data_IF_360824358165
#
_entry.id   IF_360824358165
#
_cell.length_a   1.000
_cell.length_b   1.000
_cell.length_c   1.000
_cell.angle_alpha   90.00
_cell.angle_beta   90.00
_cell.angle_gamma   90.00
#
_symmetry.space_group_name_H-M   'P 1'
#
loop_
_entity.id
_entity.type
_entity.pdbx_description
1 polymer ?
#
# COMPACT_ATOMS: atom_id res chain seq x y z
N UNK A 1 52.93 -44.91 57.84
CA UNK A 1 52.88 -45.10 55.98
C UNK A 1 51.80 -44.71 56.15
N UNK A 2 50.39 -44.04 55.86
CA UNK A 2 49.12 -43.58 56.12
C UNK A 2 48.31 -42.53 55.97
N UNK A 3 49.62 -41.30 56.20
CA UNK A 3 48.78 -39.96 55.98
C UNK A 3 49.14 -39.35 54.71
N UNK A 4 50.17 -39.85 54.15
CA UNK A 4 50.76 -38.70 52.65
C UNK A 4 49.73 -39.78 51.83
N UNK A 5 49.46 -40.84 51.51
CA UNK A 5 48.44 -41.55 50.59
C UNK A 5 47.30 -41.04 50.33
N UNK A 6 47.06 -40.35 51.63
CA UNK A 6 45.24 -40.04 51.31
C UNK A 6 45.24 -38.38 50.95
N UNK A 7 45.98 -37.75 50.90
CA UNK A 7 46.74 -36.71 50.34
C UNK A 7 46.94 -36.25 49.00
N UNK A 8 47.59 -37.30 48.02
CA UNK A 8 47.83 -37.81 47.10
C UNK A 8 46.67 -38.01 46.21
N UNK A 9 45.81 -39.05 46.37
CA UNK A 9 44.60 -39.78 46.02
C UNK A 9 43.24 -38.43 46.13
N UNK A 10 43.20 -37.49 46.89
CA UNK A 10 42.56 -36.64 47.09
C UNK A 10 42.97 -35.43 46.11
N UNK A 11 43.71 -35.62 45.78
CA UNK A 11 44.67 -34.44 44.54
C UNK A 11 44.55 -34.88 43.56
N UNK A 12 44.00 -35.93 43.16
CA UNK A 12 44.45 -36.73 41.84
C UNK A 12 42.49 -36.78 41.21
N UNK A 13 41.65 -36.72 42.56
CA UNK A 13 40.58 -36.80 42.28
C UNK A 13 39.89 -35.81 41.92
N UNK A 14 40.37 -34.49 43.10
CA UNK A 14 39.80 -32.76 42.39
C UNK A 14 40.13 -32.66 40.74
N UNK A 15 41.77 -32.97 40.26
CA UNK A 15 41.91 -32.59 38.85
C UNK A 15 41.33 -33.26 37.83
N UNK A 16 40.78 -34.55 38.19
CA UNK A 16 40.02 -35.16 36.84
C UNK A 16 38.59 -34.75 36.85
N UNK A 17 38.03 -34.42 37.71
CA UNK A 17 36.23 -33.62 38.40
C UNK A 17 36.27 -32.33 37.84
N UNK A 18 37.42 -31.86 37.24
CA UNK A 18 37.12 -30.52 36.69
C UNK A 18 37.38 -30.79 34.76
N UNK A 19 37.43 -31.45 34.06
CA UNK A 19 37.36 -32.01 32.82
C UNK A 19 36.23 -32.72 32.39
N UNK A 20 35.36 -32.96 32.97
CA UNK A 20 33.89 -33.66 32.79
C UNK A 20 32.67 -32.98 32.72
N UNK A 21 32.94 -31.28 32.81
CA UNK A 21 31.81 -30.50 32.42
C UNK A 21 32.22 -30.21 31.23
N UNK A 22 30.73 -30.95 30.06
CA UNK A 22 30.79 -30.01 28.64
C UNK A 22 30.85 -28.18 29.10
N UNK A 23 31.19 -27.80 29.14
CA UNK A 23 31.52 -26.20 28.73
C UNK A 23 30.72 -26.09 27.30
N UNK A 24 29.61 -26.27 27.40
CA UNK A 24 28.50 -25.80 26.03
C UNK A 24 27.48 -25.01 26.50
N UNK A 25 27.26 -23.68 27.17
CA UNK A 25 26.91 -22.77 26.98
C UNK A 25 27.70 -21.75 25.89
N UNK A 26 27.39 -22.33 24.71
CA UNK A 26 27.53 -21.29 23.64
C UNK A 26 27.32 -19.90 24.10
N UNK A 27 27.94 -19.04 24.69
CA UNK A 27 27.41 -17.42 24.79
C UNK A 27 27.43 -16.78 23.34
N UNK A 28 25.60 -16.54 22.85
CA UNK A 28 25.31 -16.54 22.11
C UNK A 28 26.18 -15.04 21.24
N UNK A 29 26.77 -15.50 20.02
CA UNK A 29 27.47 -14.09 19.23
C UNK A 29 26.76 -13.19 19.29
N UNK A 30 26.48 -11.82 18.91
CA UNK A 30 25.21 -10.92 18.26
C UNK A 30 25.91 -10.77 17.02
N UNK A 31 24.90 -11.56 15.81
CA UNK A 31 24.83 -11.40 14.26
C UNK A 31 24.85 -9.66 14.11
N UNK A 32 25.54 -9.34 13.38
CA UNK A 32 26.18 -7.75 12.95
C UNK A 32 25.73 -7.02 11.44
N UNK A 33 25.27 -5.67 11.45
CA UNK A 33 24.53 -5.36 10.83
C UNK A 33 23.51 -5.61 10.28
N UNK A 34 22.57 -6.29 11.25
CA UNK A 34 21.32 -6.81 10.67
C UNK A 34 20.39 -5.67 10.79
N UNK A 35 19.74 -5.73 9.44
CA UNK A 35 18.26 -4.85 8.46
C UNK A 35 17.66 -5.77 8.40
N UNK A 36 16.40 -5.25 8.30
CA UNK A 36 15.26 -5.47 7.65
C UNK A 36 14.66 -4.60 6.61
N UNK A 37 14.55 -4.75 5.93
CA UNK A 37 14.23 -3.91 4.64
C UNK A 37 12.49 -4.18 4.05
N UNK A 38 11.63 -3.43 3.99
CA UNK A 38 10.25 -3.60 3.88
C UNK A 38 10.32 -2.87 2.02
N UNK A 39 9.72 -3.95 1.28
CA UNK A 39 9.33 -3.13 0.19
C UNK A 39 8.60 -1.74 -0.05
N UNK A 40 7.82 -1.90 0.76
CA UNK A 40 6.63 -0.57 1.34
C UNK A 40 6.63 -0.87 2.83
N UNK A 41 6.61 1.22 3.36
CA UNK A 41 6.31 0.89 5.18
C UNK A 41 4.88 0.73 5.18
N UNK A 42 4.05 0.61 4.32
CA UNK A 42 2.34 1.10 4.57
C UNK A 42 2.26 -0.09 5.25
N UNK A 43 1.03 0.51 6.29
CA UNK A 43 0.49 -0.43 7.01
C UNK A 43 -0.83 -1.07 6.57
N UNK A 44 -1.42 -2.20 7.28
CA UNK A 44 -2.59 -2.42 6.73
C UNK A 44 -4.10 -1.46 6.88
N UNK A 45 -5.30 -1.58 7.14
CA UNK A 45 -6.28 -1.69 7.63
C UNK A 45 -6.70 -2.46 7.83
N UNK A 46 -7.32 -1.81 9.24
CA UNK A 46 -8.52 -2.45 9.66
C UNK A 46 -9.30 -1.82 10.89
N UNK A 47 -10.39 -1.44 9.67
CA UNK A 47 -11.48 -0.37 10.40
C UNK A 47 -12.79 -0.94 10.39
N UNK A 48 -13.84 -0.78 10.56
CA UNK A 48 -15.30 -1.01 10.35
C UNK A 48 -16.10 -0.46 9.84
N UNK A 49 -16.90 -0.53 9.24
CA UNK A 49 -18.00 -0.02 8.71
C UNK A 49 -18.93 1.32 9.65
N UNK A 50 -19.57 2.42 9.33
CA UNK A 50 -20.57 3.02 9.84
C UNK A 50 -22.08 3.46 9.23
N UNK A 51 -22.96 2.03 9.50
CA UNK A 51 -24.17 2.15 8.98
C UNK A 51 -24.99 3.12 8.71
N UNK A 52 -24.27 4.30 9.20
CA UNK A 52 -25.03 5.51 8.86
C UNK A 52 -24.58 6.54 7.46
N UNK A 53 -23.64 5.72 7.33
CA UNK A 53 -23.41 6.25 5.59
C UNK A 53 -22.70 5.48 4.61
N UNK A 54 -23.23 4.05 5.32
CA UNK A 54 -23.01 2.74 4.18
C UNK A 54 -24.54 2.22 4.25
N UNK A 55 -25.25 1.98 2.75
CA UNK A 55 -25.71 1.05 2.73
C UNK A 55 -25.32 0.00 1.55
N UNK A 56 -26.70 -0.66 0.90
CA UNK A 56 -26.48 -1.54 -0.07
C UNK A 56 -26.59 -1.49 -1.21
N UNK A 57 -26.54 -1.46 -2.06
CA UNK A 57 -26.38 -1.45 -3.29
C UNK A 57 -25.62 -0.26 -3.80
N UNK A 58 -25.23 0.95 -2.42
CA UNK A 58 -24.57 1.77 -2.69
C UNK A 58 -22.73 1.52 -3.00
N UNK A 59 -22.48 2.54 -3.74
CA UNK A 59 -20.61 2.83 -3.67
C UNK A 59 -20.14 3.51 -2.45
N UNK A 60 -20.71 4.36 -1.76
CA UNK A 60 -20.34 4.94 -0.75
C UNK A 60 -20.23 3.62 0.78
N UNK A 61 -19.09 3.87 0.99
CA UNK A 61 -18.25 3.16 2.29
C UNK A 61 -18.08 4.54 3.84
N UNK A 62 -18.43 4.53 4.75
CA UNK A 62 -18.48 5.56 5.67
C UNK A 62 -17.24 4.36 6.73
N UNK A 63 -16.10 5.01 7.41
CA UNK A 63 -15.80 4.34 8.25
C UNK A 63 -16.06 5.05 9.72
N UNK A 64 -16.43 3.75 10.22
CA UNK A 64 -16.71 4.12 11.90
C UNK A 64 -15.38 4.97 12.69
N UNK A 65 -16.19 5.75 13.61
CA UNK A 65 -14.50 6.84 14.03
C UNK A 65 -14.39 6.39 15.43
N UNK A 66 -14.75 5.11 15.95
CA UNK A 66 -14.83 4.54 17.20
C UNK A 66 -14.15 3.41 17.06
N UNK A 67 -13.01 2.78 18.28
CA UNK A 67 -12.78 1.67 18.18
C UNK A 67 -13.53 0.91 18.90
N UNK A 68 -13.26 -0.78 18.71
CA UNK A 68 -14.31 -1.56 19.17
C UNK A 68 -14.34 -2.75 18.42
N UNK A 69 -14.60 -4.14 18.72
CA UNK A 69 -14.11 -5.32 17.90
C UNK A 69 -15.64 -5.32 17.06
N UNK A 70 -14.95 -6.08 15.98
CA UNK A 70 -15.87 -6.14 14.61
C UNK A 70 -16.95 -7.59 14.86
N UNK A 71 -16.97 -7.66 13.93
CA UNK A 71 -17.92 -9.23 13.84
C UNK A 71 -17.11 -10.56 14.45
N UNK A 72 -15.93 -10.82 14.06
CA UNK A 72 -14.85 -11.81 14.71
C UNK A 72 -14.45 -12.16 15.74
N UNK A 73 -14.82 -10.41 16.66
CA UNK A 73 -14.36 -10.02 18.01
C UNK A 73 -13.00 -9.57 18.54
N UNK A 74 -12.28 -9.25 17.05
CA UNK A 74 -10.98 -8.54 17.12
C UNK A 74 -10.68 -7.35 16.95
N UNK A 75 -10.48 -6.07 17.30
CA UNK A 75 -10.52 -4.55 17.47
C UNK A 75 -10.01 -3.85 16.28
N UNK A 76 -11.16 -3.34 15.97
CA UNK A 76 -10.59 -2.35 14.75
C UNK A 76 -10.21 -1.29 15.03
N UNK A 77 -8.81 -0.50 14.89
CA UNK A 77 -8.11 0.43 15.20
C UNK A 77 -8.56 1.44 14.21
N UNK A 78 -8.16 0.86 12.93
CA UNK A 78 -8.78 2.13 11.99
C UNK A 78 -9.62 3.03 11.75
N UNK A 79 -9.05 4.56 12.09
CA UNK A 79 -10.52 5.24 11.96
C UNK A 79 -10.27 6.20 11.24
N UNK A 80 -10.10 6.25 10.17
CA UNK A 80 -9.66 6.97 8.75
C UNK A 80 -9.59 6.34 7.56
N UNK A 81 -9.48 7.29 6.50
CA UNK A 81 -9.23 6.68 5.03
C UNK A 81 -7.64 7.09 5.19
N UNK A 82 -7.39 7.40 6.28
CA UNK A 82 -5.59 8.52 5.83
C UNK A 82 -4.16 7.37 4.88
N UNK A 83 -4.53 6.08 5.55
CA UNK A 83 -3.95 5.09 4.78
C UNK A 83 -4.63 4.16 3.55
N UNK A 84 -5.36 4.55 3.03
CA UNK A 84 -6.37 4.14 2.20
C UNK A 84 -6.43 5.21 0.61
N UNK A 85 -6.19 4.46 -0.48
CA UNK A 85 -5.91 5.11 -1.53
C UNK A 85 -6.86 5.30 -2.64
N UNK A 86 -7.52 5.61 -3.72
CA UNK A 86 -7.68 4.82 -5.20
C UNK A 86 -7.01 3.97 -5.61
N UNK A 87 -7.81 3.14 -6.33
CA UNK A 87 -7.16 1.66 -6.49
C UNK A 87 -6.81 0.36 -5.46
N UNK A 88 -6.79 0.93 -4.38
CA UNK A 88 -6.74 -0.18 -3.73
C UNK A 88 -8.19 -1.22 -3.45
N UNK A 89 -7.76 -2.18 -3.23
CA UNK A 89 -8.73 -3.69 -2.77
C UNK A 89 -8.71 -4.04 -1.47
N UNK A 90 -10.24 -3.61 -1.27
CA UNK A 90 -10.22 -4.46 0.28
C UNK A 90 -11.66 -5.59 -0.17
N UNK A 91 -11.63 -6.32 1.57
CA UNK A 91 -12.40 -6.94 2.19
C UNK A 91 -13.38 -6.54 2.94
N UNK A 92 -14.23 -6.41 2.23
CA UNK A 92 -15.73 -5.68 3.36
C UNK A 92 -16.37 -6.91 4.01
N UNK A 93 -16.66 -6.95 5.04
CA UNK A 93 -17.61 -7.70 5.95
C UNK A 93 -17.00 -9.03 5.71
N UNK A 94 -18.23 -9.98 6.05
CA UNK A 94 -17.98 -11.71 6.52
C UNK A 94 -17.97 -12.62 5.14
N UNK A 95 -18.66 -11.91 4.01
CA UNK A 95 -18.12 -12.58 2.71
C UNK A 95 -17.19 -12.65 1.95
N UNK A 96 -17.12 -14.25 2.01
CA UNK A 96 -15.37 -14.60 1.76
C UNK A 96 -15.32 -14.14 0.06
N UNK A 97 -16.17 -13.61 -0.20
CA UNK A 97 -16.16 -12.92 -1.75
C UNK A 97 -16.24 -11.57 -2.41
N UNK A 98 -16.34 -10.67 -0.82
CA UNK A 98 -16.74 -9.25 -0.89
C UNK A 98 -15.26 -8.10 -0.94
N UNK A 99 -14.68 -8.39 -2.64
CA UNK A 99 -13.84 -7.68 -2.51
C UNK A 99 -14.41 -6.33 -3.31
N UNK A 100 -13.82 -5.31 -2.81
CA UNK A 100 -13.79 -3.87 -3.47
C UNK A 100 -13.26 -2.81 -3.95
N UNK A 101 -12.73 -2.28 -4.86
CA UNK A 101 -11.75 -1.40 -5.11
C UNK A 101 -12.36 -0.01 -4.99
N UNK A 102 -11.77 1.17 -3.63
CA UNK A 102 -11.80 2.42 -4.02
C UNK A 102 -12.00 3.29 -5.29
N UNK A 103 -13.17 3.87 -5.75
CA UNK A 103 -12.96 4.50 -6.68
C UNK A 103 -12.59 6.06 -6.35
N UNK A 104 -12.84 6.18 -5.27
CA UNK A 104 -12.61 7.72 -4.86
C UNK A 104 -12.68 7.94 -3.16
N UNK A 105 -11.87 9.32 -2.75
CA UNK A 105 -12.06 9.17 -1.49
C UNK A 105 -12.51 10.46 -1.15
N UNK A 106 -13.16 10.97 -0.58
CA UNK A 106 -13.78 12.46 -0.44
C UNK A 106 -13.12 12.85 0.99
N UNK A 107 -13.32 12.49 2.38
CA UNK A 107 -13.14 13.26 3.26
C UNK A 107 -11.98 11.57 4.10
N UNK A 108 -11.97 12.37 5.68
CA UNK A 108 -11.42 11.44 6.07
C UNK A 108 -12.10 9.99 6.90
N UNK A 109 -13.22 9.96 6.70
CA UNK A 109 -14.08 9.11 6.47
C UNK A 109 -14.80 8.22 5.54
N UNK A 110 -15.26 8.85 4.62
CA UNK A 110 -16.28 8.92 3.53
C UNK A 110 -14.97 8.27 2.33
N UNK A 111 -15.59 7.16 1.29
CA UNK A 111 -14.81 6.45 0.14
C UNK A 111 -15.87 5.90 -0.42
N UNK A 112 -15.56 5.89 -1.88
CA UNK A 112 -16.49 5.07 -2.66
C UNK A 112 -16.00 3.77 -3.28
N UNK A 113 -16.88 2.65 -3.40
CA UNK A 113 -15.88 1.20 -3.98
C UNK A 113 -16.56 0.53 -5.53
N UNK A 114 -16.10 0.47 -6.09
CA UNK A 114 -16.54 -0.95 -7.21
C UNK A 114 -16.34 -2.08 -6.80
N UNK A 115 -17.35 -3.17 -7.11
CA UNK A 115 -18.60 -2.99 -7.50
C UNK A 115 -19.39 -2.28 -6.22
N UNK A 116 -20.57 -1.66 -6.12
CA UNK A 116 -21.08 -1.64 -5.21
C UNK A 116 -21.19 -2.48 -3.85
N UNK A 117 -21.51 -1.99 -2.90
CA UNK A 117 -22.11 -3.04 -1.32
C UNK A 117 -23.01 -4.06 -1.91
N UNK A 118 -22.68 -4.99 -1.24
CA UNK A 118 -23.76 -6.05 -1.32
C UNK A 118 -24.73 -6.01 -0.21
N UNK A 119 -25.75 -6.38 0.40
CA UNK A 119 -26.42 -7.28 1.62
C UNK A 119 -25.69 -7.65 2.23
N UNK A 120 -25.28 -6.89 3.64
CA UNK A 120 -24.20 -7.81 4.69
C UNK A 120 -23.07 -7.22 5.48
N UNK A 121 -22.48 -6.38 4.14
CA UNK A 121 -21.25 -5.50 4.34
C UNK A 121 -21.98 -4.34 4.50
N UNK A 122 -23.03 -3.97 5.60
CA UNK A 122 -23.02 -2.82 5.75
C UNK A 122 -23.35 -1.85 7.19
N UNK A 123 -23.05 -2.74 7.96
CA UNK A 123 -23.61 -2.81 9.63
C UNK A 123 -22.25 -2.65 10.26
N UNK A 124 -22.60 -2.11 11.81
CA UNK A 124 -21.43 -1.54 11.98
C UNK A 124 -20.38 -2.72 12.76
N UNK A 125 -20.69 -3.90 12.39
CA UNK A 125 -19.47 -5.28 13.23
C UNK A 125 -18.44 -5.27 11.82
N UNK A 126 -19.21 -4.99 10.85
CA UNK A 126 -18.64 -5.91 9.32
C UNK A 126 -16.90 -4.72 9.58
N UNK A 127 -16.06 -5.74 9.41
CA UNK A 127 -14.43 -5.55 9.10
C UNK A 127 -14.55 -4.93 7.40
N UNK A 128 -13.34 -3.81 7.58
CA UNK A 128 -12.83 -3.24 6.81
C UNK A 128 -11.15 -3.40 6.42
N UNK A 129 -10.87 -4.67 5.21
CA UNK A 129 -9.50 -5.14 5.83
C UNK A 129 -8.62 -4.53 4.13
N UNK A 130 -7.80 -3.69 4.30
CA UNK A 130 -6.85 -3.54 3.37
C UNK A 130 -5.55 -4.01 3.88
N UNK A 131 -5.01 -5.21 2.95
CA UNK A 131 -3.73 -5.94 3.17
C UNK A 131 -2.16 -5.79 2.73
N UNK A 132 -1.64 -4.37 3.29
CA UNK A 132 -0.43 -4.37 2.96
C UNK A 132 0.32 -5.36 3.05
N UNK A 133 0.91 -6.41 1.62
CA UNK A 133 1.49 -7.18 1.72
C UNK A 133 3.63 -7.25 1.41
N UNK A 134 4.10 -6.06 1.68
CA UNK A 134 5.64 -5.84 1.41
C UNK A 134 6.34 -7.14 1.81
N UNK A 135 6.79 -7.33 0.57
CA UNK A 135 8.21 -8.44 0.69
C UNK A 135 9.52 -7.62 1.56
N UNK A 136 9.46 -8.38 2.83
CA UNK A 136 11.17 -8.75 3.91
C UNK A 136 12.45 -8.34 2.84
N UNK A 137 13.30 -8.10 3.44
CA UNK A 137 14.52 -8.47 2.86
C UNK A 137 16.03 -8.25 4.13
N UNK A 138 15.78 -9.22 5.05
CA UNK A 138 16.97 -9.36 5.60
C UNK A 138 17.99 -9.54 5.41
N UNK A 139 19.22 -8.58 6.50
CA UNK A 139 20.63 -8.43 5.85
C UNK A 139 21.34 -8.57 7.25
N UNK A 140 22.25 -9.31 6.60
CA UNK A 140 23.19 -9.24 8.32
C UNK A 140 24.71 -10.04 8.23
N UNK A 141 25.53 -9.83 8.97
CA UNK A 141 26.53 -10.50 9.33
C UNK A 141 27.25 -11.56 9.68
N UNK A 142 27.28 -12.96 9.84
CA UNK A 142 27.41 -13.90 10.28
C UNK A 142 28.68 -13.66 11.68
N UNK A 143 28.92 -14.25 12.86
CA UNK A 143 29.61 -14.14 13.50
C UNK A 143 30.24 -15.28 14.22
N UNK A 144 29.47 -16.24 13.81
CA UNK A 144 29.84 -17.96 14.18
C UNK A 144 29.92 -18.51 12.80
N UNK A 145 30.79 -19.42 12.82
CA UNK A 145 30.76 -20.64 11.52
C UNK A 145 29.74 -21.41 12.26
N UNK A 146 28.79 -21.70 11.37
CA UNK A 146 27.94 -22.98 12.19
C UNK A 146 27.74 -23.63 10.84
N UNK A 147 28.52 -25.07 10.69
CA UNK A 147 28.09 -26.02 9.95
C UNK A 147 26.32 -26.24 9.25
N UNK A 148 26.40 -26.49 8.57
CA UNK A 148 24.94 -26.54 8.02
C UNK A 148 23.74 -26.75 8.95
N UNK A 149 23.73 -25.47 9.70
CA UNK A 149 22.65 -24.78 9.86
C UNK A 149 21.00 -24.16 9.66
N UNK A 150 20.56 -22.98 10.33
CA UNK A 150 19.58 -22.60 10.02
C UNK A 150 19.61 -21.36 10.21
N UNK A 151 19.23 -20.30 9.72
CA UNK A 151 18.57 -18.95 10.37
C UNK A 151 16.83 -19.16 10.73
N UNK A 152 16.83 -18.64 11.42
CA UNK A 152 15.31 -18.74 11.74
C UNK A 152 14.76 -17.23 12.59
N UNK A 153 14.27 -16.45 11.63
CA UNK A 153 13.38 -15.02 11.68
C UNK A 153 12.40 -15.40 11.84
N UNK A 154 12.19 -14.25 12.72
CA UNK A 154 10.92 -13.86 13.63
C UNK A 154 10.29 -12.53 13.54
N UNK A 155 8.62 -12.66 12.75
CA UNK A 155 8.10 -11.57 12.87
C UNK A 155 7.21 -11.50 14.09
N UNK A 156 6.53 -10.63 14.27
CA UNK A 156 5.67 -10.85 15.46
C UNK A 156 4.18 -10.90 14.91
N UNK A 157 3.30 -12.08 15.85
CA UNK A 157 2.21 -12.08 15.73
C UNK A 157 0.87 -11.57 16.63
N UNK A 158 -0.32 -11.43 16.27
CA UNK A 158 -1.21 -10.98 17.18
C UNK A 158 -1.23 -12.58 18.49
N UNK A 159 -1.58 -12.08 19.13
CA UNK A 159 -1.88 -13.06 20.51
C UNK A 159 -3.51 -13.66 20.69
N UNK A 160 -3.94 -13.32 19.89
CA UNK A 160 -5.66 -14.10 20.06
C UNK A 160 -6.03 -14.55 18.65
N UNK A 161 -5.46 -13.57 17.11
CA UNK A 161 -6.03 -14.35 15.58
C UNK A 161 -4.49 -14.38 15.02
N UNK A 162 -3.50 -15.01 15.47
CA UNK A 162 -1.84 -15.24 15.00
C UNK A 162 -1.72 -15.60 13.43
N UNK A 163 -2.91 -16.27 13.15
CA UNK A 163 -2.81 -17.33 11.71
C UNK A 163 -4.03 -16.95 11.14
N UNK A 164 -4.94 -15.93 11.34
CA UNK A 164 -6.71 -15.95 10.74
C UNK A 164 -6.59 -15.56 8.59
N UNK A 165 -5.65 -14.62 8.21
CA UNK A 165 -5.91 -14.49 7.24
C UNK A 165 -5.96 -12.94 7.56
N UNK A 166 -6.39 -12.34 8.07
CA UNK A 166 -7.18 -10.77 8.29
C UNK A 166 -5.86 -10.15 8.68
N UNK A 167 -5.62 -8.90 8.87
CA UNK A 167 -4.70 -7.78 9.50
C UNK A 167 -4.96 -7.21 10.71
N UNK A 168 -3.84 -7.60 11.39
CA UNK A 168 -4.06 -8.02 12.62
C UNK A 168 -3.56 -6.47 13.37
N UNK A 169 -3.66 -5.86 14.58
CA UNK A 169 -2.99 -4.70 15.15
C UNK A 169 -2.12 -4.74 16.27
N UNK A 170 -1.95 -6.11 16.46
CA UNK A 170 -0.01 -6.62 16.62
C UNK A 170 1.23 -6.84 16.30
N UNK A 171 0.48 -7.30 14.92
CA UNK A 171 2.04 -8.43 14.36
C UNK A 171 1.25 -8.56 13.03
N UNK A 172 1.88 -9.70 12.31
CA UNK A 172 1.86 -9.74 10.91
C UNK A 172 1.17 -10.85 11.06
N UNK A 173 0.42 -11.09 9.81
CA UNK A 173 -0.45 -12.42 9.67
C UNK A 173 -0.03 -13.04 8.49
N UNK A 174 -0.37 -14.20 7.60
CA UNK A 174 -0.22 -14.18 6.24
C UNK A 174 -1.16 -15.96 5.91
N UNK A 175 -2.17 -16.84 6.97
CA UNK A 175 -2.77 -17.37 6.65
C UNK A 175 -2.16 -18.92 6.30
N UNK A 176 -2.11 -18.42 5.00
CA UNK A 176 -1.36 -19.21 4.13
C UNK A 176 0.18 -19.28 4.04
N UNK A 177 1.05 -20.45 2.44
CA UNK A 177 1.98 -19.93 2.36
C UNK A 177 2.95 -19.00 2.22
N UNK A 178 4.00 -18.75 2.98
CA UNK A 178 5.04 -17.64 2.34
C UNK A 178 6.29 -18.22 2.23
N UNK A 179 6.97 -17.62 1.01
CA UNK A 179 7.75 -17.62 0.19
C UNK A 179 8.85 -17.41 1.03
N UNK A 180 10.25 -18.10 1.66
CA UNK A 180 11.50 -17.84 2.21
C UNK A 180 12.22 -18.08 1.41
N UNK A 181 13.19 -17.23 0.85
CA UNK A 181 14.52 -17.89 0.01
C UNK A 181 15.75 -16.78 0.46
N UNK A 182 16.54 -17.49 1.17
CA UNK A 182 18.23 -17.67 1.14
C UNK A 182 19.12 -17.28 -0.49
N UNK A 183 19.56 -16.22 0.01
CA UNK A 183 20.93 -16.29 -1.31
C UNK A 183 21.97 -17.02 -0.78
N UNK A 184 22.61 -17.86 -2.22
CA UNK A 184 23.76 -18.56 -1.72
C UNK A 184 25.12 -17.83 -1.84
N UNK A 185 25.83 -18.36 -0.62
CA UNK A 185 26.83 -17.16 -0.49
C UNK A 185 28.63 -18.02 -0.97
N UNK A 186 28.88 -18.62 -1.61
CA UNK A 186 29.68 -19.16 -2.77
C UNK A 186 29.36 -20.72 -1.87
N UNK A 187 30.78 -21.21 -1.55
CA UNK A 187 30.11 -22.77 -0.95
C UNK A 187 30.23 -22.68 0.48
N UNK A 188 30.01 -22.27 1.21
CA UNK A 188 29.48 -22.03 2.47
C UNK A 188 28.74 -22.17 2.80
N UNK A 189 27.58 -21.62 2.04
CA UNK A 189 26.35 -21.21 2.69
C UNK A 189 25.42 -21.72 1.14
N UNK A 190 25.15 -22.91 0.95
CA UNK A 190 23.74 -23.34 -0.37
C UNK A 190 22.45 -23.54 0.65
N UNK A 191 21.77 -22.76 0.61
CA UNK A 191 20.23 -22.48 1.10
C UNK A 191 19.33 -23.26 0.27
N UNK A 192 18.57 -23.95 0.68
CA UNK A 192 17.21 -24.67 0.75
C UNK A 192 16.11 -23.57 0.12
N UNK A 193 15.11 -23.81 -0.22
CA UNK A 193 13.80 -23.23 -0.05
C UNK A 193 13.76 -23.24 1.68
N UNK A 194 13.03 -21.95 1.87
CA UNK A 194 13.06 -22.11 2.91
C UNK A 194 11.77 -22.02 3.86
N UNK A 195 11.44 -22.36 5.23
CA UNK A 195 9.62 -22.52 5.58
C UNK A 195 9.55 -21.26 6.09
N UNK A 196 8.21 -21.51 5.88
CA UNK A 196 7.18 -20.29 7.21
C UNK A 196 6.24 -21.36 8.00
N UNK A 197 6.03 -20.83 9.28
CA UNK A 197 5.53 -21.76 10.46
C UNK A 197 4.36 -20.51 10.80
N UNK A 198 3.30 -20.94 11.22
CA UNK A 198 2.44 -19.57 11.86
C UNK A 198 2.82 -19.56 13.51
N UNK A 199 2.44 -18.76 13.80
CA UNK A 199 2.60 -18.70 15.53
C UNK A 199 2.06 -20.22 15.83
N UNK A 200 2.52 -20.43 17.00
CA UNK A 200 1.58 -21.74 17.90
C UNK A 200 1.77 -23.44 16.71
N UNK A 201 2.65 -23.12 15.85
CA UNK A 201 2.51 -23.64 14.75
C UNK A 201 3.85 -24.74 15.44
N UNK A 202 3.72 -26.48 14.67
CA UNK A 202 5.18 -27.08 15.26
C UNK A 202 5.99 -26.48 15.37
N UNK A 203 7.11 -26.43 16.18
CA UNK A 203 8.39 -25.73 15.49
C UNK A 203 9.01 -23.97 16.13
N UNK A 204 7.54 -23.45 16.16
CA UNK A 204 6.91 -21.90 16.23
C UNK A 204 6.30 -21.66 17.50
N UNK A 205 6.82 -22.12 18.74
CA UNK A 205 6.28 -22.02 20.07
C UNK A 205 6.83 -20.78 20.78
N UNK A 206 8.38 -21.04 20.84
CA UNK A 206 8.98 -19.91 21.34
C UNK A 206 10.30 -18.64 20.87
N UNK A 207 10.24 -17.61 20.69
CA UNK A 207 9.16 -17.37 21.68
C UNK A 207 7.44 -16.95 21.30
N UNK A 208 6.47 -16.42 22.24
CA UNK A 208 4.92 -17.16 21.89
C UNK A 208 4.92 -15.52 21.32
N UNK A 209 3.87 -15.40 20.09
CA UNK A 209 3.25 -14.52 19.76
C UNK A 209 4.09 -14.15 18.13
N UNK A 210 5.07 -15.00 17.64
CA UNK A 210 6.05 -15.02 16.47
C UNK A 210 5.86 -16.13 15.45
N UNK A 211 5.75 -15.80 14.18
CA UNK A 211 5.71 -16.47 13.10
C UNK A 211 7.41 -16.39 12.92
N UNK A 212 7.45 -17.67 12.35
CA UNK A 212 8.67 -18.37 11.91
C UNK A 212 8.95 -18.83 10.41
N UNK A 213 10.40 -17.77 10.45
CA UNK A 213 10.56 -18.10 8.88
C UNK A 213 12.29 -18.89 8.98
N UNK A 214 12.32 -19.72 8.44
CA UNK A 214 13.43 -20.76 8.49
C UNK A 214 14.07 -20.95 7.09
N UNK A 215 15.35 -20.47 7.25
CA UNK A 215 16.40 -20.91 5.96
C UNK A 215 17.64 -21.68 6.31
N UNK A 216 17.24 -23.04 5.95
CA UNK A 216 17.97 -23.80 5.97
C UNK A 216 19.14 -23.74 4.87
N UNK A 217 20.21 -24.49 5.36
CA UNK A 217 21.74 -24.42 4.32
C UNK A 217 22.37 -25.19 5.04
N UNK A 218 23.36 -25.77 3.44
CA UNK A 218 24.64 -27.08 3.55
C UNK A 218 25.78 -26.07 3.51
N UNK A 219 26.77 -26.33 4.08
CA UNK A 219 28.17 -26.51 3.93
C UNK A 219 28.66 -25.29 5.15
N UNK A 220 29.93 -25.15 5.33
CA UNK A 220 30.56 -25.22 7.13
C UNK A 220 30.21 -24.05 7.53
N UNK A 221 29.49 -23.16 6.72
CA UNK A 221 29.26 -21.67 8.08
C UNK A 221 30.30 -21.13 7.73
N UNK A 222 30.71 -19.38 7.69
CA UNK A 222 31.67 -19.15 7.74
C UNK A 222 31.46 -17.54 8.67
N UNK A 223 32.47 -16.97 9.04
CA UNK A 223 32.50 -15.80 10.06
C UNK A 223 32.41 -14.60 9.24
N UNK A 224 31.76 -13.44 9.54
CA UNK A 224 31.87 -12.05 8.54
C UNK A 224 30.90 -12.18 7.29
N UNK A 225 30.32 -13.52 7.08
CA UNK A 225 29.75 -13.37 5.71
C UNK A 225 28.48 -12.65 5.60
N UNK A 226 28.12 -12.28 4.71
CA UNK A 226 26.81 -11.15 4.17
C UNK A 226 25.78 -12.33 4.35
N UNK A 227 25.09 -12.40 4.85
CA UNK A 227 23.43 -13.54 4.17
C UNK A 227 22.52 -12.20 3.56
N UNK A 228 21.68 -12.73 2.87
CA UNK A 228 20.41 -12.34 2.45
C UNK A 228 19.37 -13.20 2.38
N UNK A 229 18.39 -13.17 3.22
CA UNK A 229 16.86 -13.74 3.52
C UNK A 229 16.10 -13.06 2.88
N UNK A 230 15.24 -13.59 2.02
CA UNK A 230 13.91 -12.51 1.28
C UNK A 230 12.80 -13.17 2.20
N UNK A 231 11.40 -12.82 2.85
CA UNK A 231 10.46 -13.27 3.50
C UNK A 231 9.20 -12.73 2.16
N UNK A 232 8.25 -12.99 1.84
CA UNK A 232 7.50 -12.78 0.90
C UNK A 232 8.18 -12.78 -1.21
N UNK A 233 7.26 -11.73 -1.53
CA UNK A 233 7.27 -11.49 -2.95
C UNK A 233 7.31 -10.48 -3.13
N UNK A 234 8.07 -9.51 -4.07
CA UNK A 234 7.73 -8.43 -4.66
C UNK A 234 6.30 -8.05 -4.99
N UNK A 235 5.54 -8.87 -5.58
CA UNK A 235 3.88 -9.32 -6.02
C UNK A 235 2.91 -9.36 -5.02
N UNK A 236 3.52 -9.30 -3.71
CA UNK A 236 2.34 -9.71 -2.44
C UNK A 236 2.01 -11.18 -2.72
N UNK A 237 2.36 -11.78 -3.77
CA UNK A 237 1.79 -13.37 -3.56
C UNK A 237 2.63 -13.61 -2.44
N UNK A 238 1.85 -14.82 -2.06
CA UNK A 238 2.70 -15.85 -0.58
C UNK A 238 3.34 -15.06 0.35
N UNK A 239 3.03 -14.04 1.00
CA UNK A 239 3.87 -12.49 1.66
C UNK A 239 3.02 -12.37 2.37
N UNK A 240 3.80 -11.91 3.77
CA UNK A 240 2.88 -11.43 5.31
C UNK A 240 2.47 -10.45 4.90
N UNK A 241 1.04 -10.51 5.21
CA UNK A 241 0.53 -9.14 5.77
C UNK A 241 0.83 -8.24 6.81
N UNK A 242 0.97 -6.98 6.45
CA UNK A 242 1.89 -6.14 7.58
C UNK A 242 0.67 -5.94 9.12
N UNK A 243 0.83 -5.61 9.94
CA UNK A 243 0.02 -4.98 11.14
C UNK A 243 -0.94 -4.05 10.55
N UNK A 244 -2.22 -3.49 10.83
CA UNK A 244 -2.51 -2.72 10.61
C UNK A 244 -2.11 -1.87 12.35
N UNK A 245 -3.16 -0.69 12.24
CA UNK A 245 -2.96 0.04 13.33
C UNK A 245 -3.07 -0.24 14.88
N UNK A 246 -2.36 -0.15 15.68
CA UNK A 246 -2.53 -0.39 17.25
C UNK A 246 -3.79 0.70 17.71
N UNK A 247 -3.87 0.59 18.80
CA UNK A 247 -4.94 1.63 19.53
C UNK A 247 -4.45 2.94 19.92
N UNK A 248 -3.03 2.47 19.86
CA UNK A 248 -2.11 3.97 20.56
C UNK A 248 -1.74 4.82 19.28
N UNK A 249 -2.13 4.33 18.24
CA UNK A 249 -1.21 4.46 16.88
C UNK A 249 -1.71 6.37 16.59
N UNK A 250 -0.71 6.76 16.35
CA UNK A 250 -1.12 8.59 15.67
C UNK A 250 -0.39 8.39 14.43
N UNK A 251 -1.54 8.92 13.39
CA UNK A 251 -1.49 9.13 12.51
C UNK A 251 -0.05 10.20 12.11
N UNK A 252 0.89 9.95 10.98
CA UNK A 252 2.39 10.41 11.01
C UNK A 252 3.24 9.76 11.27
N UNK A 253 2.81 9.39 12.62
CA UNK A 253 4.20 8.10 13.42
C UNK A 253 4.00 7.13 13.32
N UNK A 254 5.28 6.52 13.16
CA UNK A 254 5.37 5.04 12.91
C UNK A 254 5.36 4.49 13.91
N UNK A 255 4.61 2.78 13.44
CA UNK A 255 4.84 1.71 14.50
C UNK A 255 5.76 0.83 14.30
N UNK A 256 6.94 0.14 15.79
CA UNK A 256 7.83 -0.24 15.04
C UNK A 256 7.35 -1.52 15.52
N UNK A 257 8.53 -2.38 15.29
CA UNK A 257 8.19 -3.58 15.19
C UNK A 257 9.49 -4.64 15.47
N UNK A 258 9.69 -5.46 16.66
CA UNK A 258 10.71 -6.66 16.51
C UNK A 258 10.93 -7.35 16.18
N UNK A 259 12.00 -7.47 14.94
CA UNK A 259 12.43 -8.89 13.59
C UNK A 259 13.39 -9.68 14.79
N UNK A 260 13.41 -10.96 14.75
CA UNK A 260 15.05 -11.45 15.79
C UNK A 260 15.25 -12.06 14.82
N UNK A 261 16.40 -12.41 14.77
CA UNK A 261 17.64 -13.11 14.05
C UNK A 261 18.10 -14.11 14.84
N UNK A 262 18.00 -15.66 14.39
CA UNK A 262 18.58 -16.73 15.25
C UNK A 262 19.33 -17.46 14.37
N UNK A 263 20.62 -17.77 15.00
CA UNK A 263 21.40 -18.51 14.10
C UNK A 263 21.28 -20.20 14.84
N UNK A 264 20.65 -21.40 14.36
CA UNK A 264 20.47 -22.69 15.10
C UNK A 264 21.63 -23.77 14.65
N UNK A 265 22.45 -24.68 15.01
CA UNK A 265 22.30 -25.61 14.38
C UNK A 265 21.95 -26.60 13.86
N UNK A 266 22.37 -27.51 12.95
CA UNK A 266 21.93 -28.57 12.35
C UNK A 266 21.25 -29.57 13.49
N UNK A 267 19.76 -29.71 13.09
CA UNK A 267 18.78 -30.63 13.37
C UNK A 267 18.43 -29.77 15.23
N UNK A 268 18.87 -28.78 15.13
CA UNK A 268 18.29 -27.85 16.79
C UNK A 268 16.76 -27.64 16.74
N UNK A 269 16.42 -27.70 17.62
CA UNK A 269 14.83 -27.51 18.41
C UNK A 269 15.02 -26.48 18.69
N UNK A 270 14.18 -25.40 17.43
CA UNK A 270 14.12 -23.44 18.26
C UNK A 270 13.62 -23.36 19.74
N UNK A 271 12.49 -24.33 19.55
CA UNK A 271 11.45 -24.19 21.49
C UNK A 271 11.93 -24.43 22.46
N UNK A 272 13.37 -25.48 22.47
CA UNK A 272 14.42 -25.80 23.56
C UNK A 272 15.55 -25.69 23.50
N UNK A 273 15.85 -25.31 22.45
CA UNK A 273 17.76 -24.95 22.11
C UNK A 273 18.06 -23.51 22.20
N UNK A 274 19.40 -23.38 22.66
CA UNK A 274 19.55 -21.78 22.88
C UNK A 274 20.01 -21.70 21.27
N UNK A 275 20.11 -20.27 20.84
CA UNK A 275 20.35 -20.12 19.47
C UNK A 275 22.14 -19.98 19.37
N UNK A 276 22.96 -20.21 18.69
CA UNK A 276 24.15 -20.33 18.53
C UNK A 276 24.50 -18.29 18.16
N UNK A 277 23.94 -17.75 17.60
CA UNK A 277 24.13 -16.61 17.29
C UNK A 277 22.79 -15.50 17.43
N UNK A 278 22.54 -14.28 17.77
CA UNK A 278 21.35 -13.93 17.36
C UNK A 278 20.72 -12.14 17.89
N UNK A 279 20.07 -11.67 17.10
CA UNK A 279 19.78 -10.20 16.65
C UNK A 279 18.62 -9.83 16.96
N UNK A 280 18.54 -8.34 17.22
CA UNK A 280 17.24 -7.81 17.25
C UNK A 280 17.39 -6.90 16.19
N UNK A 281 16.58 -7.23 15.03
CA UNK A 281 16.18 -5.80 14.09
C UNK A 281 14.65 -5.38 14.73
N UNK A 282 14.61 -3.21 13.65
CA UNK A 282 13.30 -3.13 14.12
C UNK A 282 12.74 -2.80 12.73
N UNK A 283 11.93 -2.92 12.63
CA UNK A 283 11.11 -2.58 11.26
C UNK A 283 9.94 -1.42 11.84
N UNK A 284 9.75 -0.42 11.08
CA UNK A 284 8.95 0.68 10.82
C UNK A 284 7.97 0.50 10.05
N UNK A 285 6.30 0.44 10.42
CA UNK A 285 5.36 1.01 9.74
C UNK A 285 4.31 2.57 9.81
N UNK A 286 4.17 3.04 8.74
CA UNK A 286 3.45 4.38 8.66
C UNK A 286 2.63 3.82 7.05
N UNK A 287 1.21 5.56 7.80
CA UNK A 287 0.59 5.57 6.90
C UNK A 287 1.34 5.61 5.06
N UNK A 288 0.41 5.83 4.39
CA UNK A 288 0.79 6.12 2.81
C UNK A 288 0.46 7.10 2.77
N UNK A 289 1.52 8.52 2.44
CA UNK A 289 1.65 9.63 1.62
C UNK A 289 0.34 9.57 0.51
N UNK A 290 -0.91 10.35 1.06
CA UNK A 290 -1.74 10.40 -0.28
C UNK A 290 -1.71 11.89 -0.78
N UNK A 291 -1.62 12.10 -1.74
CA UNK A 291 -1.45 13.40 -3.08
C UNK A 291 -2.75 13.62 -3.41
N UNK A 292 -3.99 14.16 -3.10
CA UNK A 292 -5.00 14.39 -4.10
C UNK A 292 -4.70 16.09 -5.13
N UNK A 293 -5.81 16.21 -6.29
CA UNK A 293 -5.70 17.38 -6.71
C UNK A 293 -7.28 17.39 -7.16
N UNK A 294 -7.63 18.18 -6.95
CA UNK A 294 -9.19 18.75 -7.60
C UNK A 294 -9.13 19.76 -8.56
N UNK A 295 -9.36 19.51 -10.13
CA UNK A 295 -9.31 20.02 -11.20
C UNK A 295 -10.39 20.68 -11.70
N UNK A 296 -11.00 21.79 -11.23
CA UNK A 296 -12.68 22.48 -11.44
C UNK A 296 -12.38 22.46 -12.90
N UNK A 297 -13.76 22.17 -13.72
CA UNK A 297 -13.93 22.23 -15.08
C UNK A 297 -14.16 23.65 -15.17
N UNK A 298 -13.37 24.31 -16.33
CA UNK A 298 -13.19 25.54 -17.23
C UNK A 298 -13.98 25.85 -18.09
N UNK A 299 -14.72 26.69 -18.85
CA UNK A 299 -15.27 27.18 -19.78
C UNK A 299 -14.49 28.71 -20.01
N UNK A 300 -14.36 29.04 -21.24
CA UNK A 300 -13.93 30.18 -21.48
C UNK A 300 -14.09 30.27 -23.07
N UNK A 301 -15.02 31.31 -23.17
CA UNK A 301 -15.09 31.87 -24.57
C UNK A 301 -14.79 33.44 -25.15
N UNK A 302 -14.66 33.10 -26.23
CA UNK A 302 -14.23 34.57 -27.17
C UNK A 302 -14.61 34.85 -28.24
N UNK A 303 -14.82 36.30 -28.65
CA UNK A 303 -15.08 36.87 -30.25
C UNK A 303 -13.94 37.43 -30.66
N UNK A 304 -13.36 37.28 -31.89
CA UNK A 304 -12.58 38.11 -32.16
C UNK A 304 -13.05 38.70 -34.00
N UNK A 305 -12.53 39.86 -34.28
CA UNK A 305 -12.88 40.17 -35.55
C UNK A 305 -12.22 39.51 -36.44
N UNK A 306 -12.38 39.38 -37.68
CA UNK A 306 -11.99 38.64 -39.05
C UNK A 306 -11.87 39.83 -40.07
N UNK A 307 -10.76 40.40 -40.20
CA UNK A 307 -10.12 40.64 -41.82
C UNK A 307 -10.67 40.88 -42.96
N UNK A 308 -11.08 41.73 -43.55
CA UNK A 308 -11.74 41.60 -44.72
C UNK A 308 -10.79 40.41 -45.74
N UNK A 309 -11.22 40.25 -46.41
CA UNK A 309 -10.46 39.30 -47.88
C UNK A 309 -9.90 38.11 -47.50
N UNK A 310 -10.69 37.50 -45.91
CA UNK A 310 -10.37 36.19 -45.70
C UNK A 310 -11.52 35.03 -46.11
N UNK A 311 -10.85 33.69 -45.97
CA UNK A 311 -12.06 32.99 -46.29
C UNK A 311 -12.39 32.42 -45.30
N UNK A 312 -13.71 31.99 -44.85
CA UNK A 312 -14.31 31.51 -43.96
C UNK A 312 -15.46 30.78 -44.20
N UNK A 313 -15.41 29.28 -43.60
CA UNK A 313 -16.87 28.55 -44.66
C UNK A 313 -17.24 28.35 -45.81
N UNK A 314 -15.26 28.82 -46.34
CA UNK A 314 -16.11 28.62 -47.98
C UNK A 314 -16.31 29.86 -48.86
N UNK A 315 -16.25 30.98 -47.82
CA UNK A 315 -16.63 32.37 -48.26
C UNK A 315 -15.94 33.23 -47.69
N UNK A 316 -15.17 34.29 -48.73
CA UNK A 316 -14.79 35.44 -48.78
C UNK A 316 -15.15 36.72 -47.76
N UNK A 317 -14.88 37.09 -46.51
CA UNK A 317 -15.05 38.46 -45.95
C UNK A 317 -15.19 39.31 -46.67
N UNK A 318 -16.03 40.50 -46.68
CA UNK A 318 -15.84 41.95 -47.26
C UNK A 318 -15.57 42.74 -46.86
N UNK A 319 -15.51 42.51 -45.54
CA UNK A 319 -15.60 43.96 -44.44
C UNK A 319 -14.53 43.26 -43.38
N UNK A 320 -13.61 43.98 -42.68
CA UNK A 320 -13.02 44.62 -41.53
C UNK A 320 -14.27 44.04 -40.20
N UNK A 321 -14.39 42.46 -39.15
CA UNK A 321 -15.12 43.07 -38.24
C UNK A 321 -14.35 43.07 -36.81
N UNK A 322 -14.79 43.76 -35.47
CA UNK A 322 -14.07 43.25 -34.53
C UNK A 322 -14.81 42.77 -33.82
N UNK A 323 -14.46 42.25 -32.60
CA UNK A 323 -15.71 41.49 -31.23
C UNK A 323 -16.83 42.23 -31.04
N UNK A 324 -16.87 43.00 -31.35
CA UNK A 324 -18.26 44.12 -30.75
C UNK A 324 -18.99 44.96 -32.40
N UNK A 325 -18.57 44.52 -33.95
CA UNK A 325 -18.73 45.27 -34.44
C UNK A 325 -18.33 44.39 -36.37
N UNK A 326 -19.95 44.75 -37.11
CA UNK A 326 -19.56 44.21 -38.66
C UNK A 326 -19.90 45.69 -39.03
N UNK A 327 -19.18 46.18 -39.71
CA UNK A 327 -18.95 47.80 -39.94
C UNK A 327 -19.37 47.46 -42.02
N UNK A 328 -20.22 46.70 -41.80
CA UNK A 328 -20.85 47.09 -43.35
C UNK A 328 -20.12 48.18 -44.72
N UNK A 329 -20.02 49.23 -43.55
CA UNK A 329 -20.18 50.47 -44.69
C UNK A 329 -21.20 51.03 -45.83
N UNK A 330 -20.94 51.71 -46.85
CA UNK A 330 -22.01 51.57 -47.72
C UNK A 330 -22.28 50.73 -48.93
N UNK A 331 -23.32 50.08 -48.78
CA UNK A 331 -24.08 48.69 -50.08
C UNK A 331 -24.52 49.42 -51.51
N UNK A 332 -24.17 48.91 -52.13
CA UNK A 332 -24.11 48.60 -53.30
C UNK A 332 -25.62 47.92 -53.53
N UNK A 333 -26.70 48.55 -54.50
CA UNK A 333 -27.96 47.95 -55.00
C UNK A 333 -27.61 46.49 -55.32
N UNK A 334 -28.32 45.39 -54.80
CA UNK A 334 -28.31 43.78 -55.22
C UNK A 334 -27.04 43.63 -55.01
N UNK A 335 -26.11 43.70 -53.99
CA UNK A 335 -24.84 43.63 -54.01
C UNK A 335 -24.79 43.10 -52.30
N UNK A 336 -24.18 41.35 -52.11
CA UNK A 336 -24.03 41.46 -50.85
C UNK A 336 -22.88 41.00 -50.53
N UNK A 337 -22.58 41.67 -48.76
CA UNK A 337 -20.97 41.55 -48.41
C UNK A 337 -21.32 40.81 -47.31
N UNK A 338 -20.06 39.68 -47.02
CA UNK A 338 -19.78 38.32 -46.39
C UNK A 338 -18.83 39.01 -44.74
N UNK A 339 -19.44 38.82 -43.94
CA UNK A 339 -18.52 39.34 -42.67
C UNK A 339 -18.55 37.99 -42.03
N UNK A 340 -17.75 37.75 -40.98
CA UNK A 340 -17.33 36.55 -40.29
C UNK A 340 -16.55 37.44 -38.70
N UNK A 341 -16.92 36.13 -37.66
CA UNK A 341 -16.21 36.44 -36.52
C UNK A 341 -15.36 35.09 -36.43
N UNK A 342 -14.58 35.19 -35.21
CA UNK A 342 -14.00 34.31 -34.90
C UNK A 342 -14.30 33.60 -33.34
N UNK A 343 -14.44 32.42 -33.38
CA UNK A 343 -15.62 32.32 -32.00
C UNK A 343 -14.36 31.47 -31.08
N UNK A 344 -13.90 31.60 -30.58
CA UNK A 344 -12.81 30.38 -29.65
C UNK A 344 -13.46 30.12 -28.04
N UNK A 345 -13.66 28.72 -27.93
CA UNK A 345 -14.00 27.76 -27.20
C UNK A 345 -12.77 27.35 -26.30
N UNK A 346 -12.80 27.25 -25.38
CA UNK A 346 -11.17 26.11 -24.14
C UNK A 346 -12.40 25.75 -22.97
N UNK A 347 -12.18 24.58 -23.13
CA UNK A 347 -12.37 23.85 -21.77
C UNK A 347 -11.93 22.57 -21.01
N UNK A 348 -11.52 22.51 -20.24
CA UNK A 348 -10.63 20.89 -19.73
C UNK A 348 -11.59 20.23 -19.25
N UNK A 349 -13.33 19.89 -19.81
CA UNK A 349 -14.40 19.29 -19.53
C UNK A 349 -14.42 18.40 -20.12
N UNK A 350 -14.76 16.97 -19.93
CA UNK A 350 -14.55 15.90 -20.57
C UNK A 350 -15.79 15.93 -21.74
N UNK A 351 -16.94 16.13 -21.38
CA UNK A 351 -17.81 16.38 -22.02
C UNK A 351 -18.22 17.41 -23.27
N UNK A 352 -16.89 18.23 -23.72
CA UNK A 352 -16.61 19.35 -24.60
C UNK A 352 -17.72 20.51 -24.33
N UNK A 353 -18.05 20.86 -25.64
CA UNK A 353 -18.94 21.94 -24.94
C UNK A 353 -19.77 22.15 -26.43
N UNK A 354 -21.00 23.29 -26.71
CA UNK A 354 -21.75 23.19 -27.56
C UNK A 354 -22.05 24.74 -27.33
N UNK A 355 -21.92 25.50 -28.87
CA UNK A 355 -21.71 26.99 -29.37
C UNK A 355 -23.01 27.07 -29.86
N UNK A 356 -23.92 27.68 -29.58
CA UNK A 356 -25.17 28.02 -30.61
C UNK A 356 -25.12 29.61 -30.81
N UNK A 357 -25.25 29.61 -32.30
CA UNK A 357 -25.66 30.94 -32.45
C UNK A 357 -26.92 31.01 -32.28
N UNK A 358 -27.89 32.58 -32.50
CA UNK A 358 -28.99 32.79 -32.57
C UNK A 358 -28.92 34.39 -33.08
N UNK A 359 -30.03 34.56 -34.02
CA UNK A 359 -30.18 35.79 -34.30
C UNK A 359 -31.96 36.04 -34.08
N UNK A 360 -31.89 37.23 -33.53
CA UNK A 360 -33.68 37.51 -33.14
C UNK A 360 -34.11 38.34 -34.21
N UNK A 361 -33.32 38.93 -35.26
CA UNK A 361 -34.31 39.69 -36.51
C UNK A 361 -33.20 39.93 -37.59
N UNK A 362 -34.00 40.31 -38.56
CA UNK A 362 -32.72 40.84 -39.81
C UNK A 362 -32.81 42.15 -39.48
N UNK A 363 -30.92 42.20 -40.22
CA UNK A 363 -31.18 43.93 -40.08
C UNK A 363 -31.90 44.57 -41.06
N UNK A 364 -32.49 46.02 -40.30
CA UNK A 364 -33.95 46.93 -40.68
C UNK A 364 -32.71 48.36 -41.17
N UNK A 365 -33.56 49.07 -42.24
CA UNK A 365 -32.42 50.24 -42.16
C UNK A 365 -32.63 51.32 -41.35
N UNK A 366 -31.65 52.02 -41.23
CA UNK A 366 -31.34 52.90 -40.13
C UNK A 366 -31.91 52.76 -38.32
N UNK A 367 -31.84 51.10 -38.44
CA UNK A 367 -32.44 50.31 -37.28
C UNK A 367 -33.39 50.24 -36.79
N UNK A 368 -34.31 50.29 -38.28
CA UNK A 368 -35.82 50.65 -37.38
C UNK A 368 -35.95 48.93 -37.74
N UNK A 369 -37.85 48.44 -37.90
CA UNK A 369 -38.44 46.55 -38.27
C UNK A 369 -38.37 46.67 -39.40
N UNK A 370 -38.82 48.34 -40.58
CA UNK A 370 -39.15 47.74 -41.64
C UNK A 370 -38.35 49.32 -42.39
N UNK A 371 -38.11 49.04 -43.83
CA UNK A 371 -38.07 48.21 -44.71
C UNK A 371 -36.50 47.03 -43.79
N UNK A 372 -36.31 45.76 -44.14
CA UNK A 372 -35.48 44.72 -43.80
C UNK A 372 -34.39 45.02 -44.90
N UNK A 373 -33.69 44.88 -44.33
CA UNK A 373 -31.32 44.61 -45.60
C UNK A 373 -31.97 43.66 -46.14
N UNK A 374 -32.34 43.04 -47.38
CA UNK A 374 -32.29 41.74 -47.78
C UNK A 374 -30.65 40.84 -47.29
N UNK A 375 -30.87 39.89 -46.48
CA UNK A 375 -29.88 38.88 -46.38
C UNK A 375 -29.98 37.48 -46.74
N UNK A 376 -29.38 36.71 -47.24
CA UNK A 376 -28.83 35.26 -47.47
C UNK A 376 -28.54 34.50 -45.58
N UNK A 377 -29.46 33.57 -45.73
CA UNK A 377 -29.06 32.40 -44.81
C UNK A 377 -27.52 32.17 -44.48
N UNK A 378 -27.14 32.65 -43.55
CA UNK A 378 -25.78 32.24 -42.88
C UNK A 378 -25.09 30.94 -43.05
N UNK A 379 -24.20 30.85 -43.16
CA UNK A 379 -23.06 29.82 -43.63
C UNK A 379 -22.66 29.15 -42.45
N UNK A 380 -23.44 28.67 -40.78
CA UNK A 380 -22.89 28.27 -40.08
C UNK A 380 -21.78 27.29 -40.24
#
# INVERSE_FOLDING_TARGET
MTKINLAIALSLLTFFGVFLHPFSTVQAINLTSAKDTLQSSRLSVHARVDSTGTTTDSSNVKILTTEGADSAGDTANTLSTANLRPGDTLKIGSSADGYYTIIGIFDATNFTVSPVLVAGDTDNTDPIYFESRPQHVITFSTATAVPNGFFQILLPADTATPNDGDADDQGYDFNTTVTVTGTDVGSTYDFVTGVATASGGVGCTAPANYHCFEAHYSGLGGIGQAITITIGNTNGATTPIAPATTPSHTEGTADTYSVLIKNFAALANPNTDTPIDFSTGKVAHIEAVRVTATVDPTISFSIAGVAAAQTRCGVSTSVTTTAVAVPFGTMALNTFKNAAHLLTVSTNGTAGYVVTASENDQLGKDGGTTPNILDSLGNG
#
